data_IF_991623871637
#
_entry.id   IF_991623871637
#
_cell.length_a   1.000
_cell.length_b   1.000
_cell.length_c   1.000
_cell.angle_alpha   90.00
_cell.angle_beta   90.00
_cell.angle_gamma   90.00
#
_symmetry.space_group_name_H-M   'P 1'
#
loop_
_entity.id
_entity.type
_entity.pdbx_description
1 polymer ?
#
# COMPACT_ATOMS: atom_id res chain seq x y z
N UNK A 1 -15.09 -0.22 0.13
CA UNK A 1 -15.81 -0.11 -1.47
C UNK A 1 -15.11 0.11 -2.31
N UNK A 2 -15.54 -0.23 -3.61
CA UNK A 2 -14.48 -0.12 -4.68
C UNK A 2 -14.50 0.89 -5.52
N UNK A 3 -14.27 1.88 -6.31
CA UNK A 3 -14.58 3.03 -6.65
C UNK A 3 -14.41 2.64 -8.05
N UNK A 4 -16.12 3.21 -8.66
CA UNK A 4 -16.43 2.70 -9.81
C UNK A 4 -15.72 4.42 -10.86
N UNK A 5 -15.82 3.96 -12.12
CA UNK A 5 -15.28 4.89 -13.02
C UNK A 5 -16.64 5.02 -14.62
N UNK A 6 -16.58 6.70 -14.59
CA UNK A 6 -17.43 6.67 -15.87
C UNK A 6 -18.77 6.15 -16.10
N UNK A 7 -19.39 5.64 -14.48
CA UNK A 7 -20.51 5.37 -14.36
C UNK A 7 -21.66 6.43 -14.14
N UNK A 8 -21.12 7.71 -13.69
CA UNK A 8 -21.90 8.84 -13.65
C UNK A 8 -22.90 8.52 -12.24
N UNK A 9 -22.51 7.29 -10.98
CA UNK A 9 -22.95 7.26 -10.08
C UNK A 9 -21.87 8.03 -8.92
N UNK A 10 -22.33 8.05 -8.00
CA UNK A 10 -21.94 8.70 -6.67
C UNK A 10 -20.53 8.01 -5.65
N UNK A 11 -20.20 6.76 -6.42
CA UNK A 11 -19.11 5.88 -6.23
C UNK A 11 -18.40 6.27 -6.99
N UNK A 12 -18.21 7.11 -8.18
CA UNK A 12 -17.42 7.32 -9.44
C UNK A 12 -15.78 7.93 -8.79
N UNK A 13 -14.87 7.90 -9.08
CA UNK A 13 -13.29 8.34 -8.36
C UNK A 13 -13.47 9.55 -8.80
N UNK A 14 -13.14 10.26 -7.75
CA UNK A 14 -12.88 11.78 -8.06
C UNK A 14 -11.84 12.31 -7.42
N UNK A 15 -11.08 13.31 -8.32
CA UNK A 15 -10.09 13.83 -7.58
C UNK A 15 -10.16 14.92 -6.40
N UNK A 16 -10.22 15.32 -5.25
CA UNK A 16 -10.14 16.23 -3.92
C UNK A 16 -8.34 16.87 -3.77
N UNK A 17 -8.77 18.11 -3.66
CA UNK A 17 -8.09 19.07 -3.07
C UNK A 17 -8.00 19.01 -1.40
N UNK A 18 -7.41 17.94 -0.76
CA UNK A 18 -7.74 17.54 0.50
C UNK A 18 -7.51 18.95 1.60
N UNK A 19 -7.03 19.92 1.54
CA UNK A 19 -6.75 21.25 1.57
C UNK A 19 -6.92 22.08 0.77
N UNK A 20 -8.33 22.90 0.94
CA UNK A 20 -8.90 23.62 -0.31
C UNK A 20 -8.02 25.38 -0.28
N UNK A 21 -7.20 25.46 0.39
CA UNK A 21 -6.60 26.97 0.29
C UNK A 21 -5.07 26.43 -0.95
N UNK A 22 -5.65 25.44 -0.63
CA UNK A 22 -4.05 24.96 -1.38
C UNK A 22 -4.47 24.87 -3.08
N UNK A 23 -3.23 24.84 -4.13
CA UNK A 23 -3.27 23.84 -5.40
C UNK A 23 -3.34 22.76 -5.64
N UNK A 24 -3.14 22.58 -6.86
CA UNK A 24 -3.32 20.96 -7.03
C UNK A 24 -1.88 20.62 -7.63
N UNK A 25 -1.26 19.95 -6.37
CA UNK A 25 -0.18 20.05 -6.26
C UNK A 25 -0.09 17.50 -5.10
N UNK A 26 1.06 17.41 -6.16
CA UNK A 26 0.88 15.82 -5.09
C UNK A 26 0.79 15.59 -4.05
N UNK A 27 1.45 16.68 -3.00
CA UNK A 27 0.99 16.72 -1.79
C UNK A 27 -0.25 17.06 -1.18
N UNK A 28 -1.41 17.34 -2.12
CA UNK A 28 -2.74 17.83 -1.27
C UNK A 28 -3.65 17.34 -1.93
N UNK A 29 -3.56 15.78 -3.15
CA UNK A 29 -4.90 15.29 -3.79
C UNK A 29 -5.20 13.98 -3.26
N UNK A 30 -5.81 13.69 -3.19
CA UNK A 30 -6.75 12.43 -2.51
C UNK A 30 -7.86 11.76 -3.74
N UNK A 31 -7.51 10.94 -3.89
CA UNK A 31 -8.91 9.78 -5.07
C UNK A 31 -9.94 9.29 -3.52
N UNK A 32 -11.22 9.96 -3.69
CA UNK A 32 -12.52 9.12 -3.18
C UNK A 32 -13.53 9.35 -4.21
N UNK A 33 -14.67 9.15 -3.63
CA UNK A 33 -15.86 8.81 -4.55
C UNK A 33 -16.49 10.49 -4.64
N UNK A 34 -17.23 10.51 -5.90
CA UNK A 34 -17.64 12.12 -6.26
C UNK A 34 -18.65 12.33 -4.96
N UNK A 35 -19.71 11.25 -4.45
CA UNK A 35 -20.29 11.45 -2.72
C UNK A 35 -19.65 11.59 -1.92
N UNK A 36 -18.10 11.70 -1.93
CA UNK A 36 -17.65 12.49 -0.20
C UNK A 36 -16.66 13.45 -0.77
N UNK A 37 -16.70 13.63 -2.46
CA UNK A 37 -16.11 15.00 -2.65
C UNK A 37 -16.92 16.30 -2.46
N UNK A 38 -18.19 15.79 -2.74
CA UNK A 38 -19.32 16.46 -2.58
C UNK A 38 -19.46 17.22 -1.21
N UNK A 39 -19.55 15.99 -0.70
CA UNK A 39 -19.78 16.20 1.03
C UNK A 39 -18.96 16.93 1.83
N UNK A 40 -17.85 16.61 1.69
CA UNK A 40 -16.52 17.20 1.78
C UNK A 40 -16.17 19.12 1.60
N UNK A 41 -17.04 19.06 0.38
CA UNK A 41 -16.78 20.69 -0.69
C UNK A 41 -15.52 21.48 0.12
N UNK A 42 -15.95 22.75 0.61
CA UNK A 42 -14.99 23.40 1.24
C UNK A 42 -14.55 22.87 3.08
N UNK A 43 -14.90 22.02 3.56
CA UNK A 43 -14.83 21.59 5.27
C UNK A 43 -13.75 20.86 5.13
N UNK A 44 -13.00 21.41 6.48
CA UNK A 44 -11.87 21.71 6.45
C UNK A 44 -11.67 20.44 7.82
N UNK A 45 -10.55 20.05 8.38
CA UNK A 45 -10.30 18.95 9.61
C UNK A 45 -11.31 19.66 10.59
N UNK A 46 -11.31 20.67 11.15
CA UNK A 46 -12.12 21.53 12.35
C UNK A 46 -13.86 20.74 12.11
N UNK A 47 -14.15 21.92 10.67
CA UNK A 47 -15.94 21.76 10.42
C UNK A 47 -15.88 19.93 9.78
N UNK A 48 -15.25 19.54 9.73
CA UNK A 48 -15.65 17.63 9.13
C UNK A 48 -15.81 17.01 10.52
N UNK A 49 -14.84 17.36 11.68
CA UNK A 49 -14.89 16.74 12.94
C UNK A 49 -16.17 17.41 13.70
N UNK A 50 -16.38 18.75 13.89
CA UNK A 50 -17.96 19.44 14.33
C UNK A 50 -18.98 18.44 13.88
N UNK A 51 -19.46 18.52 12.18
CA UNK A 51 -20.20 17.87 11.97
C UNK A 51 -20.42 16.55 12.25
N UNK A 52 -19.76 15.56 12.37
CA UNK A 52 -19.50 13.95 13.01
C UNK A 52 -20.01 14.01 14.88
N UNK A 53 -19.78 15.64 15.65
CA UNK A 53 -20.31 15.26 16.57
C UNK A 53 -21.41 15.67 16.97
N UNK A 54 -21.82 16.88 16.05
CA UNK A 54 -23.70 17.09 15.89
C UNK A 54 -24.27 15.92 15.41
N UNK A 55 -23.83 15.04 14.46
CA UNK A 55 -24.73 14.08 14.20
C UNK A 55 -24.79 12.86 15.08
N UNK A 56 -23.54 12.82 15.72
CA UNK A 56 -23.46 12.11 17.10
C UNK A 56 -24.72 12.61 18.43
N UNK A 57 -24.80 13.95 18.76
CA UNK A 57 -25.14 14.32 19.91
C UNK A 57 -26.55 14.42 19.45
N UNK A 58 -27.16 14.56 18.15
CA UNK A 58 -28.65 14.51 17.29
C UNK A 58 -28.71 12.67 17.46
N UNK A 59 -28.31 12.05 17.65
CA UNK A 59 -28.56 10.98 17.29
C UNK A 59 -28.81 10.27 15.78
N UNK A 60 -28.46 11.59 14.67
CA UNK A 60 -28.38 11.39 13.64
C UNK A 60 -27.64 10.36 12.49
N UNK A 61 -27.87 9.64 11.72
CA UNK A 61 -26.89 8.45 10.90
C UNK A 61 -25.88 9.27 10.19
N UNK A 62 -26.68 10.18 9.88
CA UNK A 62 -25.86 10.74 8.42
C UNK A 62 -26.47 12.14 8.30
N UNK A 63 -25.56 12.86 7.56
CA UNK A 63 -25.73 14.29 7.41
C UNK A 63 -24.71 14.52 6.15
N UNK A 64 -25.06 15.73 5.54
CA UNK A 64 -24.89 15.29 3.94
C UNK A 64 -24.20 14.58 3.17
N UNK A 65 -25.56 13.84 2.86
CA UNK A 65 -24.76 12.07 2.15
C UNK A 65 -24.15 10.95 2.79
N UNK A 66 -23.49 11.80 3.52
CA UNK A 66 -22.20 10.70 4.66
C UNK A 66 -22.62 10.21 5.85
N UNK A 67 -22.48 9.08 6.28
CA UNK A 67 -23.13 8.84 7.49
C UNK A 67 -21.49 8.72 8.14
N UNK A 68 -21.96 8.82 9.92
CA UNK A 68 -21.10 9.32 10.77
C UNK A 68 -19.55 8.40 10.78
N UNK A 69 -20.24 7.49 10.69
CA UNK A 69 -18.07 6.33 10.12
C UNK A 69 -17.51 7.25 9.10
N UNK A 70 -18.23 8.10 7.72
CA UNK A 70 -17.65 8.35 6.61
C UNK A 70 -17.34 9.45 7.23
N UNK A 71 -18.01 10.65 7.58
CA UNK A 71 -17.28 11.72 8.27
C UNK A 71 -16.28 11.75 8.70
N UNK A 72 -16.17 10.88 9.79
CA UNK A 72 -14.87 10.51 10.65
C UNK A 72 -13.94 10.41 9.83
N UNK A 73 -13.92 9.03 8.83
CA UNK A 73 -12.53 9.37 7.78
C UNK A 73 -12.27 10.19 7.00
N UNK A 74 -13.43 11.29 6.41
CA UNK A 74 -13.02 12.77 5.99
C UNK A 74 -12.24 13.73 6.98
N UNK A 75 -12.42 13.51 8.28
CA UNK A 75 -12.15 14.42 9.26
C UNK A 75 -10.52 13.85 9.14
N UNK A 76 -10.11 12.66 9.36
CA UNK A 76 -8.88 11.87 9.58
C UNK A 76 -7.87 12.21 8.31
N UNK A 77 -8.68 11.98 7.05
CA UNK A 77 -8.22 12.66 5.72
C UNK A 77 -7.37 14.17 5.90
N UNK A 78 -8.79 14.62 6.35
CA UNK A 78 -8.44 16.41 6.91
C UNK A 78 -6.92 16.56 7.78
N UNK A 79 -7.05 16.09 8.50
CA UNK A 79 -6.21 16.26 9.82
C UNK A 79 -4.66 15.72 9.44
N UNK A 80 -4.42 15.65 7.91
CA UNK A 80 -3.00 14.78 7.90
C UNK A 80 -2.53 15.69 7.15
N UNK A 81 -2.70 17.11 6.28
CA UNK A 81 -2.53 18.30 6.11
C UNK A 81 -3.59 19.67 6.32
N UNK A 82 -3.64 19.20 7.77
CA UNK A 82 -4.01 20.36 8.55
C UNK A 82 -2.81 20.91 9.77
N UNK A 83 -2.46 21.62 10.23
CA UNK A 83 -1.76 21.75 11.62
C UNK A 83 -1.93 21.40 12.75
N UNK A 84 -1.60 20.44 13.51
CA UNK A 84 -2.38 20.21 14.50
C UNK A 84 -1.42 20.53 15.70
N UNK A 85 -1.18 20.67 16.95
CA UNK A 85 -0.65 20.22 18.11
C UNK A 85 -0.23 18.73 18.06
N UNK A 86 0.68 18.23 18.56
CA UNK A 86 1.07 16.89 18.89
C UNK A 86 0.14 15.75 19.87
N UNK A 87 -0.39 16.83 20.80
CA UNK A 87 -1.25 16.10 21.36
C UNK A 87 -2.43 15.72 20.89
N UNK A 88 -3.39 16.79 19.96
CA UNK A 88 -4.28 16.65 19.11
C UNK A 88 -4.00 15.44 18.57
N UNK A 89 -3.03 15.77 17.51
CA UNK A 89 -2.88 14.49 16.26
C UNK A 89 -2.55 13.62 16.82
N UNK A 90 -1.95 13.42 17.82
CA UNK A 90 -1.58 11.59 18.84
C UNK A 90 -3.41 11.22 19.38
N UNK A 91 -4.26 11.39 19.40
CA UNK A 91 -4.98 10.94 19.77
C UNK A 91 -6.22 10.70 18.93
N UNK A 92 -5.94 10.90 17.55
CA UNK A 92 -6.87 10.46 16.23
C UNK A 92 -6.58 9.30 15.65
N UNK A 93 -7.88 8.62 15.93
CA UNK A 93 -7.40 7.08 15.18
C UNK A 93 -7.46 7.26 13.80
N UNK A 94 -6.56 6.36 13.17
CA UNK A 94 -6.01 6.36 11.40
C UNK A 94 -7.39 5.84 10.98
N UNK A 95 -8.56 6.21 10.93
CA UNK A 95 -9.60 5.14 9.98
C UNK A 95 -9.21 5.45 8.47
N UNK A 96 -8.01 6.14 7.91
CA UNK A 96 -7.89 5.60 6.59
C UNK A 96 -6.55 6.22 6.50
N UNK A 97 -6.14 4.98 5.86
CA UNK A 97 -4.67 5.56 5.88
C UNK A 97 -4.09 6.98 4.57
N UNK A 98 -2.99 7.21 4.70
CA UNK A 98 -2.54 8.50 3.71
C UNK A 98 -2.41 8.31 2.67
N UNK A 99 -3.22 8.71 1.59
CA UNK A 99 -3.36 8.78 0.20
C UNK A 99 -1.79 8.54 -0.07
N UNK A 100 -1.32 8.04 -1.30
CA UNK A 100 -0.19 7.99 -1.85
C UNK A 100 0.38 9.25 -1.82
N UNK A 101 1.39 10.04 -2.01
CA UNK A 101 2.29 10.89 -2.28
C UNK A 101 1.45 12.15 -1.73
N UNK A 102 0.21 12.11 -0.46
CA UNK A 102 -0.07 13.22 0.57
C UNK A 102 0.65 13.66 1.15
N UNK A 103 0.98 14.93 1.64
CA UNK A 103 1.94 15.51 2.73
C UNK A 103 0.88 15.50 3.89
N UNK A 104 2.06 14.80 5.27
CA UNK A 104 1.68 14.46 6.29
C UNK A 104 2.06 15.72 7.35
N UNK A 105 1.62 16.82 7.28
CA UNK A 105 2.06 17.89 8.11
C UNK A 105 2.37 17.35 9.91
N UNK A 106 1.27 16.41 10.83
CA UNK A 106 2.10 16.43 12.06
C UNK A 106 3.22 14.64 12.07
N UNK A 107 3.85 15.00 12.16
CA UNK A 107 5.06 13.79 12.55
C UNK A 107 4.47 12.41 13.06
N UNK A 108 4.16 12.71 14.42
CA UNK A 108 3.08 11.53 14.74
C UNK A 108 1.89 10.78 13.74
N UNK A 109 1.11 11.78 13.04
CA UNK A 109 0.48 10.57 12.42
C UNK A 109 0.95 10.46 10.81
N UNK A 110 2.55 10.75 10.93
CA UNK A 110 3.18 10.13 9.90
C UNK A 110 4.03 8.78 10.22
N UNK A 111 4.11 9.16 11.66
CA UNK A 111 4.66 7.73 12.96
C UNK A 111 4.07 6.52 12.40
N UNK A 112 1.91 6.94 13.01
CA UNK A 112 0.88 6.20 13.08
C UNK A 112 1.04 5.43 11.67
N UNK A 113 0.93 5.77 10.29
CA UNK A 113 0.72 5.72 8.79
C UNK A 113 2.10 4.80 8.67
N UNK A 114 3.37 4.95 8.77
CA UNK A 114 4.60 4.28 8.83
C UNK A 114 4.28 2.68 9.53
N UNK A 115 4.06 2.78 11.15
CA UNK A 115 3.21 1.75 11.46
C UNK A 115 2.27 0.86 10.85
N UNK A 116 1.48 1.53 10.80
CA UNK A 116 0.46 0.82 10.25
C UNK A 116 0.32 -0.07 8.77
N UNK A 117 1.26 0.82 8.32
CA UNK A 117 2.01 -0.24 6.57
C UNK A 117 2.87 -0.98 6.64
N UNK A 118 3.83 -1.39 7.98
CA UNK A 118 4.25 -2.30 7.66
C UNK A 118 3.75 -4.16 7.96
N UNK A 119 2.58 -3.88 8.57
CA UNK A 119 1.00 -4.85 8.35
C UNK A 119 0.87 -4.62 7.05
N UNK A 120 0.79 -4.17 6.25
CA UNK A 120 0.19 -4.63 4.50
C UNK A 120 1.06 -5.27 3.76
N UNK A 121 2.68 -5.03 4.00
CA UNK A 121 3.77 -6.10 3.72
C UNK A 121 4.33 -7.61 4.01
N UNK A 122 4.63 -8.23 3.35
CA UNK A 122 5.50 -9.23 3.74
C UNK A 122 6.35 -9.38 4.52
N UNK A 123 6.91 -9.87 5.68
CA UNK A 123 7.80 -9.86 6.03
C UNK A 123 8.11 -9.17 7.40
N UNK A 124 6.41 -8.89 7.65
CA UNK A 124 6.30 -7.36 8.67
C UNK A 124 6.92 -7.44 10.38
N UNK A 125 7.14 -8.75 11.03
CA UNK A 125 7.41 -8.82 11.76
C UNK A 125 9.17 -8.58 12.27
N UNK A 126 9.45 -8.85 11.29
CA UNK A 126 11.73 -8.47 10.91
C UNK A 126 11.39 -6.86 11.01
N UNK A 127 10.45 -6.30 10.55
CA UNK A 127 10.47 -4.67 9.71
C UNK A 127 9.84 -3.97 11.24
N UNK A 128 8.89 -4.77 12.30
CA UNK A 128 8.73 -4.23 13.25
C UNK A 128 9.64 -4.24 14.81
N UNK A 129 10.32 -5.58 14.59
CA UNK A 129 11.72 -5.98 15.66
C UNK A 129 12.87 -4.71 15.19
N UNK A 130 12.91 -4.51 13.82
CA UNK A 130 13.63 -3.22 13.41
C UNK A 130 13.71 -1.96 13.75
N UNK A 131 12.33 -1.98 13.69
CA UNK A 131 11.81 -0.38 14.06
C UNK A 131 11.90 -0.29 15.92
N UNK A 132 11.09 -1.36 16.79
CA UNK A 132 11.41 -1.27 17.96
C UNK A 132 12.68 -1.42 18.66
N UNK A 133 14.05 -1.72 17.70
CA UNK A 133 15.38 -1.12 18.02
C UNK A 133 15.45 0.25 18.04
N UNK A 134 14.79 0.94 17.20
CA UNK A 134 15.53 2.30 16.85
C UNK A 134 14.80 3.44 17.97
N UNK A 135 13.96 2.90 18.99
CA UNK A 135 12.91 3.58 20.00
C UNK A 135 13.89 3.53 21.11
N UNK A 136 13.36 5.37 21.29
CA UNK A 136 14.81 5.86 22.47
C UNK A 136 14.13 4.88 24.11
N UNK A 137 15.47 4.25 24.80
CA UNK A 137 15.14 3.94 25.80
C UNK A 137 14.31 2.73 26.13
N UNK A 138 13.98 2.28 27.57
CA UNK A 138 13.29 0.87 27.41
C UNK A 138 11.98 1.29 28.15
N UNK A 139 11.86 2.58 28.47
CA UNK A 139 9.66 3.17 28.87
C UNK A 139 9.31 3.00 27.19
N UNK A 140 9.99 3.77 26.57
CA UNK A 140 9.16 4.00 24.94
C UNK A 140 9.43 2.58 23.88
N UNK A 141 10.00 1.59 24.33
CA UNK A 141 9.90 0.32 23.84
C UNK A 141 8.99 -0.33 24.53
N UNK A 142 8.76 -0.12 25.89
CA UNK A 142 7.84 -1.28 26.50
C UNK A 142 6.54 -0.37 25.84
N UNK A 143 6.25 0.69 25.87
CA UNK A 143 5.04 0.94 25.26
C UNK A 143 4.51 0.97 24.24
N UNK A 144 5.83 0.93 23.33
CA UNK A 144 4.91 0.14 21.61
C UNK A 144 4.91 -1.21 21.44
N UNK A 145 5.22 -2.04 22.24
CA UNK A 145 5.42 -3.10 21.99
C UNK A 145 3.93 -3.77 22.84
N UNK A 146 3.25 -2.92 23.89
CA UNK A 146 2.18 -2.97 24.27
C UNK A 146 0.81 -2.64 23.27
N UNK A 147 1.29 -1.38 22.87
CA UNK A 147 0.69 -0.95 21.53
C UNK A 147 0.57 -1.95 20.64
N UNK A 148 1.55 -2.24 20.09
CA UNK A 148 1.37 -3.49 18.87
C UNK A 148 0.87 -4.78 19.09
N UNK A 149 1.33 -5.19 20.89
CA UNK A 149 0.41 -6.72 20.64
C UNK A 149 -1.35 -6.38 21.05
N UNK A 150 -1.59 -5.40 21.27
CA UNK A 150 -3.35 -4.27 20.96
C UNK A 150 -3.76 -4.60 19.81
N UNK A 151 -2.90 -4.11 18.59
CA UNK A 151 -2.89 -3.87 17.49
C UNK A 151 -3.11 -5.04 16.51
N UNK A 152 -1.76 -6.14 16.89
CA UNK A 152 -1.40 -7.15 15.86
C UNK A 152 -3.18 -7.99 15.83
N UNK A 153 -3.27 -8.44 16.86
CA UNK A 153 -5.04 -9.66 17.31
C UNK A 153 -6.06 -9.08 16.32
N UNK A 154 -6.19 -7.36 16.23
CA UNK A 154 -7.35 -7.26 15.36
C UNK A 154 -7.09 -6.96 14.68
N UNK A 155 -6.24 -6.62 13.79
CA UNK A 155 -5.64 -6.46 12.24
C UNK A 155 -5.70 -8.52 11.65
N UNK A 156 -5.19 -9.41 12.55
CA UNK A 156 -5.06 -10.77 12.20
C UNK A 156 -6.93 -11.29 12.38
N UNK A 157 -7.81 -10.78 13.51
CA UNK A 157 -8.80 -11.43 13.39
C UNK A 157 -9.80 -10.96 12.04
N UNK A 158 -9.05 -9.80 11.28
CA UNK A 158 -10.31 -9.73 9.97
C UNK A 158 -9.70 -10.63 9.00
N UNK A 159 -9.14 -11.66 9.07
CA UNK A 159 -8.39 -12.46 8.06
C UNK A 159 -7.30 -12.19 7.61
N UNK A 160 -6.32 -13.51 7.45
CA UNK A 160 -5.64 -13.16 6.53
C UNK A 160 -6.14 -12.95 4.81
N UNK A 161 -6.09 -12.43 4.34
CA UNK A 161 -6.15 -11.68 2.88
C UNK A 161 -5.15 -11.18 1.96
N UNK A 162 -5.45 -12.20 0.46
CA UNK A 162 -4.39 -11.81 -0.57
C UNK A 162 -5.11 -10.37 -0.98
N UNK A 163 -6.13 -9.88 -0.81
CA UNK A 163 -7.00 -9.02 -1.33
C UNK A 163 -6.33 -7.36 -0.77
N UNK A 164 -5.44 -6.73 -1.47
CA UNK A 164 -4.60 -5.73 -0.72
C UNK A 164 -5.48 -4.17 0.09
N UNK A 165 -7.09 -4.33 -0.88
CA UNK A 165 -8.02 -3.47 -0.25
C UNK A 165 -8.35 -3.88 1.19
N UNK A 166 -8.99 -5.13 1.37
CA UNK A 166 -9.56 -5.79 2.62
C UNK A 166 -8.53 -5.45 3.58
N UNK A 167 -6.99 -6.11 3.43
CA UNK A 167 -5.70 -5.76 4.19
C UNK A 167 -5.67 -5.13 4.61
N UNK A 168 -5.87 -3.70 3.99
CA UNK A 168 -5.58 -2.16 4.21
C UNK A 168 -7.24 -1.69 5.14
N UNK A 169 -8.25 -2.46 4.63
CA UNK A 169 -9.62 -2.12 5.99
C UNK A 169 -9.20 -2.77 7.53
N UNK A 170 -8.74 -3.80 7.33
CA UNK A 170 -8.47 -4.81 8.64
C UNK A 170 -7.65 -3.69 9.45
N UNK A 171 -6.72 -2.92 9.17
CA UNK A 171 -5.89 -1.87 9.53
C UNK A 171 -6.46 -1.05 10.04
N UNK A 172 -7.14 -0.13 9.18
CA UNK A 172 -8.06 0.65 9.04
C UNK A 172 -9.19 0.26 10.38
N UNK A 173 -9.75 -0.14 10.16
CA UNK A 173 -10.96 -1.13 11.35
C UNK A 173 -10.04 -1.04 12.73
N UNK A 174 -9.32 -1.80 13.09
CA UNK A 174 -8.57 -1.79 14.19
C UNK A 174 -7.55 -1.18 14.73
N UNK A 175 -7.44 0.88 14.27
CA UNK A 175 -7.70 1.83 14.98
C UNK A 175 -9.03 2.66 15.08
N UNK A 176 -9.96 2.21 14.97
CA UNK A 176 -11.08 2.18 15.76
C UNK A 176 -11.03 1.29 17.10
N UNK A 177 -10.28 0.66 17.61
CA UNK A 177 -10.58 -0.44 18.94
C UNK A 177 -9.64 0.52 19.95
N UNK A 178 -10.89 1.16 20.78
CA UNK A 178 -10.15 1.87 22.07
C UNK A 178 -9.22 1.83 22.70
N UNK A 179 -8.73 0.11 23.25
CA UNK A 179 -7.46 -0.18 23.54
C UNK A 179 -6.34 0.05 22.84
N UNK A 180 -6.33 -0.19 21.57
CA UNK A 180 -5.59 0.17 20.68
C UNK A 180 -5.09 2.19 20.78
N UNK A 181 -6.00 2.06 20.29
CA UNK A 181 -5.99 3.63 20.51
C UNK A 181 -5.58 4.26 21.81
N UNK A 182 -5.88 3.73 23.06
CA UNK A 182 -5.51 4.20 24.80
C UNK A 182 -3.70 3.69 24.69
N UNK A 183 -3.43 2.64 23.96
CA UNK A 183 -1.74 1.89 24.28
C UNK A 183 -0.96 3.14 23.12
N UNK A 184 -1.60 3.25 21.76
CA UNK A 184 -0.95 4.58 20.53
C UNK A 184 -0.60 5.82 21.50
N UNK A 185 -1.48 5.98 21.65
CA UNK A 185 -2.09 7.52 22.85
C UNK A 185 -0.60 7.76 23.79
N UNK A 186 -0.83 6.65 24.40
CA UNK A 186 0.22 6.45 25.53
C UNK A 186 1.43 6.19 25.37
N UNK A 187 2.21 5.53 23.79
CA UNK A 187 3.27 5.88 23.58
C UNK A 187 3.51 6.82 23.14
N UNK A 188 2.92 7.14 21.88
CA UNK A 188 2.81 8.40 21.21
C UNK A 188 3.04 9.75 21.89
N UNK A 189 2.55 10.07 23.19
CA UNK A 189 2.83 10.87 23.92
C UNK A 189 4.01 10.95 24.64
N UNK A 190 4.93 9.69 24.58
CA UNK A 190 6.50 9.85 25.12
C UNK A 190 6.95 10.24 24.68
N UNK A 191 6.79 10.56 22.66
CA UNK A 191 7.68 11.57 21.89
C UNK A 191 7.30 12.78 21.84
N UNK A 192 8.70 13.26 21.43
CA UNK A 192 8.43 14.88 20.66
C UNK A 192 8.15 15.00 19.36
N UNK A 193 7.54 15.78 18.89
CA UNK A 193 6.99 15.65 16.66
C UNK A 193 8.84 15.81 16.51
N UNK A 194 9.99 16.29 16.92
CA UNK A 194 11.66 15.82 16.56
C UNK A 194 11.75 14.46 16.48
N UNK A 195 11.12 13.62 17.66
CA UNK A 195 11.90 12.36 17.50
C UNK A 195 10.90 11.41 16.71
N UNK A 196 9.69 11.79 16.61
CA UNK A 196 9.10 11.21 15.64
C UNK A 196 9.31 11.43 14.00
N UNK A 197 9.69 12.96 13.89
CA UNK A 197 10.62 12.91 12.84
C UNK A 197 12.01 11.88 12.53
N UNK A 198 12.82 12.22 13.47
CA UNK A 198 14.02 11.26 12.99
C UNK A 198 14.08 9.56 13.62
N UNK A 199 13.01 9.20 14.04
CA UNK A 199 13.02 7.81 13.69
C UNK A 199 12.25 7.24 12.24
N UNK A 200 11.60 8.20 12.03
CA UNK A 200 10.83 8.16 10.65
C UNK A 200 12.27 8.17 9.58
N UNK A 201 12.93 9.10 9.56
CA UNK A 201 14.68 9.57 8.89
C UNK A 201 15.20 8.39 9.02
N UNK A 202 15.51 8.13 10.55
CA UNK A 202 16.52 6.53 10.46
C UNK A 202 15.81 5.32 9.62
N UNK A 203 14.25 5.25 10.03
CA UNK A 203 13.78 3.99 9.42
C UNK A 203 13.79 4.06 7.86
N UNK A 204 13.65 5.21 7.68
CA UNK A 204 13.26 5.54 5.98
C UNK A 204 14.72 4.97 5.35
N UNK A 205 15.99 5.35 6.47
CA UNK A 205 17.46 4.76 5.96
C UNK A 205 18.26 3.81 5.85
N UNK A 206 16.96 2.94 6.45
CA UNK A 206 17.47 1.78 6.77
C UNK A 206 16.78 0.05 5.63
N UNK A 207 15.62 1.05 5.34
CA UNK A 207 14.68 0.52 4.44
C UNK A 207 15.75 0.41 2.90
N UNK A 208 16.08 1.78 2.92
CA UNK A 208 16.88 1.93 1.54
C UNK A 208 18.31 1.32 1.62
N UNK A 209 18.97 1.19 2.59
CA UNK A 209 19.89 0.14 2.83
C UNK A 209 19.93 -1.78 2.52
N UNK A 210 18.86 -1.99 3.00
CA UNK A 210 18.32 -3.25 3.08
C UNK A 210 17.86 -3.54 1.32
N UNK A 211 16.64 -2.62 0.28
CA UNK A 211 16.34 -2.76 -0.99
C UNK A 211 17.70 -3.18 -1.47
N UNK A 212 18.81 -1.79 -1.22
CA UNK A 212 19.96 -2.17 -2.02
C UNK A 212 20.96 -3.47 -2.02
N UNK A 213 20.97 -4.01 -0.76
CA UNK A 213 21.66 -5.30 -0.68
C UNK A 213 21.07 -6.08 -0.84
N UNK A 214 19.83 -6.56 -1.27
CA UNK A 214 18.76 -7.38 -1.54
C UNK A 214 19.31 -7.22 -3.30
N UNK A 215 19.11 -6.20 -4.18
CA UNK A 215 19.58 -5.95 -5.64
C UNK A 215 20.61 -6.21 -5.54
N UNK A 216 21.83 -6.23 -4.55
CA UNK A 216 23.19 -6.81 -5.02
C UNK A 216 23.12 -8.07 -4.93
N UNK A 217 22.36 -8.69 -4.23
CA UNK A 217 22.40 -10.19 -3.93
C UNK A 217 22.17 -10.91 -4.99
N UNK A 218 20.46 -10.36 -5.78
CA UNK A 218 20.27 -10.70 -6.83
C UNK A 218 20.71 -10.32 -7.86
N UNK A 219 21.42 -9.39 -7.95
CA UNK A 219 22.54 -9.25 -9.12
C UNK A 219 23.78 -9.96 -9.39
N UNK A 220 24.32 -10.40 -7.68
CA UNK A 220 25.49 -11.81 -7.95
C UNK A 220 24.98 -12.88 -8.77
N UNK A 221 23.43 -13.67 -7.79
CA UNK A 221 22.80 -14.74 -8.60
C UNK A 221 22.94 -14.21 -9.74
N UNK A 222 22.28 -13.78 -10.37
CA UNK A 222 22.55 -12.98 -12.05
C UNK A 222 23.45 -13.35 -12.54
N UNK A 223 24.34 -12.99 -12.24
CA UNK A 223 25.97 -13.23 -12.40
C UNK A 223 26.85 -14.30 -12.46
N UNK A 224 25.70 -14.88 -11.32
CA UNK A 224 26.45 -16.50 -11.52
C UNK A 224 25.61 -17.49 -12.33
N UNK A 225 24.92 -17.16 -12.41
CA UNK A 225 24.08 -18.28 -13.26
C UNK A 225 24.66 -18.31 -15.04
N UNK A 226 25.42 -17.73 -15.64
CA UNK A 226 25.99 -18.00 -16.81
C UNK A 226 27.53 -18.93 -16.44
N UNK A 227 27.78 -18.94 -15.19
CA UNK A 227 29.39 -19.20 -15.10
C UNK A 227 28.99 -21.33 -14.37
N UNK A 228 27.53 -21.61 -13.90
CA UNK A 228 27.11 -22.57 -13.33
C UNK A 228 27.16 -23.29 -14.68
N UNK A 229 25.96 -22.78 -15.76
CA UNK A 229 25.67 -23.09 -16.42
C UNK A 229 26.93 -23.64 -18.05
N UNK A 230 28.42 -23.12 -17.42
CA UNK A 230 29.41 -23.43 -18.18
C UNK A 230 30.27 -24.74 -17.76
N UNK A 231 29.69 -25.17 -16.66
CA UNK A 231 30.51 -25.85 -15.68
C UNK A 231 29.52 -27.47 -15.63
N UNK A 232 28.42 -27.29 -16.37
CA UNK A 232 26.97 -28.59 -16.55
C UNK A 232 27.33 -29.01 -18.20
N UNK A 233 27.97 -28.47 -18.80
CA UNK A 233 28.30 -28.61 -20.64
C UNK A 233 28.97 -30.18 -20.72
N UNK A 234 28.39 -30.98 -21.44
CA UNK A 234 28.72 -32.39 -21.78
C UNK A 234 30.31 -32.21 -22.04
N UNK A 235 31.06 -33.10 -21.62
CA UNK A 235 32.46 -33.34 -22.61
C UNK A 235 32.38 -34.32 -23.76
N UNK A 236 31.91 -33.94 -24.84
CA UNK A 236 31.98 -35.23 -25.91
C UNK A 236 32.59 -35.94 -25.87
N UNK A 237 31.65 -37.24 -26.51
CA UNK A 237 32.41 -38.61 -26.28
C UNK A 237 32.22 -38.86 -27.56
N UNK A 238 33.25 -39.52 -27.58
CA UNK A 238 34.34 -40.02 -28.89
C UNK A 238 33.64 -40.71 -29.73
N UNK A 239 33.70 -40.78 -30.89
CA UNK A 239 33.32 -41.79 -31.90
C UNK A 239 34.09 -42.91 -31.87
N UNK A 240 33.93 -44.04 -32.35
CA UNK A 240 34.69 -45.17 -33.35
C UNK A 240 34.05 -45.40 -34.55
N UNK A 241 34.60 -45.54 -35.76
CA UNK A 241 34.42 -46.47 -37.16
C UNK A 241 33.20 -47.12 -36.96
N UNK A 242 33.08 -46.86 -38.76
CA UNK A 242 33.05 -47.21 -39.33
C UNK A 242 33.09 -49.19 -39.69
N UNK A 243 32.06 -49.28 -40.93
CA UNK A 243 31.79 -50.95 -41.56
C UNK A 243 30.58 -50.69 -42.03
N UNK A 244 31.01 -51.63 -43.60
CA UNK A 244 30.27 -50.94 -45.12
C UNK A 244 28.97 -52.68 -45.01
N UNK A 245 28.13 -52.00 -46.22
CA UNK A 245 26.90 -52.07 -46.50
C UNK A 245 26.68 -53.65 -47.45
N UNK A 246 25.42 -53.73 -47.58
CA UNK A 246 24.42 -53.47 -48.71
C UNK A 246 23.01 -53.48 -48.80
N UNK A 247 22.36 -52.41 -49.86
CA UNK A 247 21.43 -53.44 -50.22
C UNK A 247 20.02 -52.77 -50.29
N UNK A 248 19.41 -52.05 -50.99
CA UNK A 248 17.97 -51.88 -51.49
C UNK A 248 17.33 -50.69 -52.41
N UNK A 249 16.92 -50.60 -53.89
CA UNK A 249 16.53 -49.70 -54.36
C UNK A 249 14.77 -49.25 -53.81
N UNK A 250 14.54 -48.12 -53.72
CA UNK A 250 13.71 -47.73 -54.97
C UNK A 250 12.79 -46.56 -54.85
N UNK A 251 12.82 -45.39 -55.45
CA UNK A 251 11.51 -44.49 -56.02
C UNK A 251 11.43 -43.37 -54.72
N UNK A 252 12.00 -42.25 -55.20
CA UNK A 252 11.06 -41.40 -56.11
C UNK A 252 9.40 -41.39 -55.99
N UNK A 253 8.95 -39.94 -55.51
CA UNK A 253 8.60 -39.32 -56.59
C UNK A 253 8.12 -37.92 -55.59
N UNK A 254 8.48 -36.59 -56.42
CA UNK A 254 8.66 -35.26 -56.32
C UNK A 254 7.53 -34.79 -56.16
N UNK A 255 6.95 -33.89 -55.54
CA UNK A 255 6.23 -32.48 -55.97
C UNK A 255 5.58 -31.61 -55.11
N UNK A 256 6.38 -30.60 -54.61
CA UNK A 256 5.82 -29.01 -55.71
C UNK A 256 4.64 -28.90 -55.48
N UNK A 257 3.95 -28.18 -54.55
CA UNK A 257 3.98 -26.28 -54.14
C UNK A 257 3.31 -25.76 -55.21
N UNK A 258 2.17 -25.14 -54.67
CA UNK A 258 1.55 -23.48 -54.85
C UNK A 258 0.90 -23.20 -54.14
N UNK A 259 0.32 -21.57 -53.66
CA UNK A 259 -0.21 -20.94 -52.79
C UNK A 259 -1.50 -20.28 -53.32
N UNK A 260 -2.28 -19.54 -52.43
CA UNK A 260 -2.91 -18.00 -52.30
C UNK A 260 -4.15 -17.89 -53.05
N UNK A 261 -5.26 -17.70 -52.41
CA UNK A 261 -6.29 -16.46 -53.10
C UNK A 261 -6.50 -16.05 -51.87
N UNK A 262 -7.00 -14.02 -51.73
CA UNK A 262 -7.95 -13.78 -50.96
C UNK A 262 -8.71 -12.79 -52.27
N UNK A 263 -9.26 -12.01 -51.97
CA UNK A 263 -10.20 -11.24 -51.08
C UNK A 263 -11.98 -11.36 -52.15
N UNK A 264 -13.18 -10.80 -51.30
CA UNK A 264 -14.33 -10.44 -51.84
C UNK A 264 -15.04 -9.84 -51.46
N UNK A 265 -15.21 -8.44 -50.99
CA UNK A 265 -16.85 -7.88 -51.26
C UNK A 265 -17.64 -8.37 -52.19
N UNK A 266 -18.86 -7.95 -52.01
CA UNK A 266 -19.28 -7.00 -52.25
C UNK A 266 -20.33 -5.84 -51.39
N UNK A 267 -20.95 -4.70 -51.93
CA UNK A 267 -21.87 -4.17 -51.89
C UNK A 267 -23.11 -4.21 -52.40
N UNK A 268 -24.63 -3.88 -51.70
CA UNK A 268 -25.39 -3.48 -52.66
C UNK A 268 -27.12 -3.31 -51.81
N UNK A 269 -27.39 -2.17 -51.34
CA UNK A 269 -28.75 -1.93 -51.00
C UNK A 269 -29.28 -2.15 -49.92
#
# INVERSE_FOLDING_TARGET
MALSTATLEASDASVDRVRNDAGYAAGNLAMMSTKANHAKAANGFRDALRIVRDLEAAGSPAGGGLTVPQWARVAVLCSFVEPLTHEEASALPMLVLPPNRLRLFNPVQALQAFVSRQLLTPGWSQRIARFDALLPGKPVRRAFQMFFHALLPRVLEAGRTDEPMRARWAVEDARRNPLVMKRWTAFARMLTPTQCEDLLSRAAAKHRHAAHRADRHRQRHRRLEPRIARLCAPRGADAPHAGEPPGGLAALTRRRALPAVAPGHPRGT
#
